data_IF_348776388011
#
_entry.id   IF_348776388011
#
_cell.length_a   1.000
_cell.length_b   1.000
_cell.length_c   1.000
_cell.angle_alpha   90.00
_cell.angle_beta   90.00
_cell.angle_gamma   90.00
#
_symmetry.space_group_name_H-M   'P 1'
#
loop_
_entity.id
_entity.type
_entity.pdbx_description
1 polymer ?
#
# COMPACT_ATOMS: atom_id res chain seq x y z
N UNK A 1 21.93 -13.14 -39.14
CA UNK A 1 20.45 -13.04 -38.19
C UNK A 1 20.02 -14.10 -37.75
N UNK A 2 20.28 -14.55 -36.90
CA UNK A 2 19.60 -15.60 -36.20
C UNK A 2 17.71 -16.13 -35.65
N UNK A 3 17.15 -16.12 -36.30
CA UNK A 3 15.99 -16.57 -36.18
C UNK A 3 15.53 -17.60 -35.26
N UNK A 4 15.62 -17.41 -34.10
CA UNK A 4 15.30 -18.70 -33.04
C UNK A 4 13.70 -18.47 -32.75
N UNK A 5 13.42 -20.12 -33.62
CA UNK A 5 12.56 -20.25 -34.29
C UNK A 5 11.28 -20.43 -32.44
N UNK A 6 12.38 -21.52 -31.90
CA UNK A 6 11.55 -21.77 -30.62
C UNK A 6 11.14 -20.27 -29.58
N UNK A 7 11.96 -19.52 -29.48
CA UNK A 7 11.96 -18.07 -28.72
C UNK A 7 11.42 -16.96 -28.80
N UNK A 8 9.72 -16.68 -28.91
CA UNK A 8 9.30 -15.34 -29.45
C UNK A 8 9.73 -14.32 -28.37
N UNK A 9 10.93 -13.55 -28.36
CA UNK A 9 11.26 -12.62 -28.02
C UNK A 9 9.89 -11.12 -27.60
N UNK A 10 9.31 -10.66 -28.57
CA UNK A 10 8.72 -10.04 -29.02
C UNK A 10 7.46 -10.32 -27.91
N UNK A 11 6.89 -11.84 -27.85
CA UNK A 11 5.70 -12.86 -26.67
C UNK A 11 6.36 -12.55 -25.76
N UNK A 12 7.22 -12.83 -25.02
CA UNK A 12 8.07 -12.75 -23.68
C UNK A 12 8.23 -11.33 -23.32
N UNK A 13 8.76 -10.28 -23.94
CA UNK A 13 8.77 -8.77 -23.89
C UNK A 13 7.06 -8.32 -23.24
N UNK A 14 6.01 -8.77 -24.25
CA UNK A 14 4.68 -8.81 -23.82
C UNK A 14 3.83 -9.10 -22.54
N UNK A 15 4.75 -10.83 -22.22
CA UNK A 15 3.80 -11.18 -21.16
C UNK A 15 4.89 -10.21 -19.92
N UNK A 16 6.24 -9.59 -20.13
CA UNK A 16 6.89 -9.12 -18.97
C UNK A 16 6.40 -7.65 -18.04
N UNK A 17 5.85 -7.07 -19.85
CA UNK A 17 4.71 -6.13 -19.50
C UNK A 17 3.46 -6.13 -19.47
N UNK A 18 2.83 -7.02 -19.65
CA UNK A 18 1.42 -7.55 -18.74
C UNK A 18 1.52 -8.10 -16.77
N UNK A 19 2.74 -8.36 -16.78
CA UNK A 19 3.02 -8.96 -15.22
C UNK A 19 3.70 -7.70 -14.89
N UNK A 20 4.03 -6.79 -15.23
CA UNK A 20 4.12 -5.46 -14.61
C UNK A 20 3.25 -4.57 -14.13
N UNK A 21 2.26 -4.80 -15.47
CA UNK A 21 1.05 -3.88 -15.45
C UNK A 21 0.06 -4.41 -14.12
N UNK A 22 -0.75 -5.82 -14.61
CA UNK A 22 -0.95 -6.58 -13.15
C UNK A 22 -0.64 -6.54 -12.31
N UNK A 23 0.64 -6.04 -11.61
CA UNK A 23 1.53 -5.88 -10.58
C UNK A 23 0.99 -4.20 -9.66
N UNK A 24 0.75 -3.52 -10.94
CA UNK A 24 0.40 -2.09 -10.85
C UNK A 24 -1.09 -1.96 -10.37
N UNK A 25 -1.64 -3.07 -11.28
CA UNK A 25 -3.02 -2.55 -11.07
C UNK A 25 -3.56 -3.00 -9.73
N UNK A 26 -3.24 -4.25 -9.00
CA UNK A 26 -3.23 -4.70 -7.73
C UNK A 26 -2.98 -4.05 -6.85
N UNK A 27 -1.87 -3.25 -7.00
CA UNK A 27 -1.70 -1.90 -6.07
C UNK A 27 -2.69 -0.96 -5.91
N UNK A 28 -3.37 -0.76 -7.21
CA UNK A 28 -4.18 0.26 -7.40
C UNK A 28 -5.52 -0.22 -6.70
N UNK A 29 -5.61 -1.27 -6.93
CA UNK A 29 -7.28 -2.04 -6.00
C UNK A 29 -6.93 -2.10 -4.75
N UNK A 30 -5.84 -2.40 -4.14
CA UNK A 30 -5.89 -2.09 -2.68
C UNK A 30 -5.54 -0.73 -1.94
N UNK A 31 -5.38 0.06 -2.59
CA UNK A 31 -5.77 1.49 -2.59
C UNK A 31 -6.57 1.89 -2.77
N UNK A 32 -7.54 1.33 -3.67
CA UNK A 32 -8.71 1.98 -3.99
C UNK A 32 -9.66 0.71 -2.66
N UNK A 33 -9.60 -0.14 -2.37
CA UNK A 33 -10.21 -0.83 -1.28
C UNK A 33 -10.20 -0.58 -0.09
N UNK A 34 -8.66 -0.17 0.35
CA UNK A 34 -8.80 0.48 2.05
C UNK A 34 -8.99 2.12 1.99
N UNK A 35 -9.03 2.56 0.49
CA UNK A 35 -9.04 4.52 0.76
C UNK A 35 -7.88 5.09 0.93
N UNK A 36 -6.81 4.34 1.65
CA UNK A 36 -5.48 4.40 2.15
C UNK A 36 -4.40 4.95 1.17
N UNK A 37 -4.37 5.97 1.21
CA UNK A 37 -2.21 5.56 0.27
C UNK A 37 -1.37 5.17 0.39
N UNK A 38 -1.29 4.64 1.91
CA UNK A 38 -0.21 3.94 2.09
C UNK A 38 -0.94 3.03 2.68
N UNK A 39 -0.82 1.35 2.16
CA UNK A 39 -1.25 0.32 2.95
C UNK A 39 0.13 -0.72 3.53
N UNK A 40 0.98 -1.00 2.50
CA UNK A 40 2.00 -1.36 2.64
C UNK A 40 3.28 -0.70 3.16
N UNK A 41 4.08 -1.13 4.15
CA UNK A 41 5.04 -0.79 4.96
C UNK A 41 5.99 -0.35 3.17
N UNK A 42 6.23 -1.34 2.08
CA UNK A 42 7.10 -1.37 0.87
C UNK A 42 7.12 -0.67 0.42
N UNK A 43 5.82 0.57 0.51
CA UNK A 43 5.08 1.77 -0.16
C UNK A 43 5.58 2.96 0.07
N UNK A 44 7.02 3.18 1.65
CA UNK A 44 7.19 4.06 2.32
C UNK A 44 7.25 4.02 3.90
N UNK A 45 8.62 3.12 4.29
CA UNK A 45 8.82 2.58 5.77
C UNK A 45 8.07 3.99 6.52
N UNK A 46 8.99 4.87 6.45
CA UNK A 46 9.22 6.37 7.15
C UNK A 46 7.39 6.69 7.70
N UNK A 47 6.63 6.79 5.80
CA UNK A 47 5.30 7.66 6.32
C UNK A 47 4.36 6.66 6.80
N UNK A 48 4.86 4.90 6.58
CA UNK A 48 3.76 4.25 7.58
C UNK A 48 3.87 4.38 8.70
N UNK A 49 5.49 4.50 9.31
CA UNK A 49 5.54 4.87 10.52
C UNK A 49 5.06 6.11 11.43
N UNK A 50 5.14 7.05 10.25
CA UNK A 50 4.59 8.63 11.40
C UNK A 50 2.91 7.68 11.27
N UNK A 51 2.74 7.56 9.91
CA UNK A 51 0.47 7.32 10.39
C UNK A 51 0.57 6.40 11.49
N UNK A 52 1.49 5.28 11.62
CA UNK A 52 0.74 4.58 13.02
C UNK A 52 0.97 5.24 14.22
N UNK A 53 1.80 6.23 14.35
CA UNK A 53 2.28 7.22 15.78
C UNK A 53 1.08 8.04 15.53
N UNK A 54 0.64 8.74 14.61
CA UNK A 54 -0.15 9.65 14.71
C UNK A 54 -1.86 8.85 14.96
N UNK A 55 -1.77 7.38 14.64
CA UNK A 55 -2.92 6.76 15.03
C UNK A 55 -2.90 6.25 16.52
N UNK A 56 -1.92 6.52 17.21
CA UNK A 56 -1.59 5.88 18.16
C UNK A 56 -1.96 7.42 19.25
N UNK A 57 -1.46 8.42 18.83
CA UNK A 57 -1.23 9.57 19.41
C UNK A 57 -3.53 10.11 19.21
N UNK A 58 -3.86 9.81 18.19
CA UNK A 58 -5.18 9.99 18.40
C UNK A 58 -5.93 9.26 19.66
N UNK A 59 -5.06 7.97 19.35
CA UNK A 59 -5.94 6.77 20.94
C UNK A 59 -5.91 7.54 22.06
N UNK A 60 -4.58 7.89 22.35
CA UNK A 60 -4.45 7.99 23.25
C UNK A 60 -5.05 9.38 23.78
N UNK A 61 -5.35 10.49 22.71
CA UNK A 61 -5.81 11.46 22.82
C UNK A 61 -7.59 11.28 23.38
N UNK A 62 -8.18 10.71 22.99
CA UNK A 62 -9.49 10.17 22.92
C UNK A 62 -9.90 9.40 24.11
N UNK A 63 -8.41 8.40 24.78
CA UNK A 63 -8.69 7.74 25.81
C UNK A 63 -8.73 9.43 26.94
N UNK A 64 -7.79 9.71 26.90
CA UNK A 64 -6.99 11.27 27.49
C UNK A 64 -8.74 12.21 28.32
N UNK A 65 -9.00 12.02 26.68
CA UNK A 65 -10.87 13.00 26.94
C UNK A 65 -11.80 11.92 28.02
N UNK A 66 -12.10 10.72 27.69
CA UNK A 66 -12.75 9.99 27.87
C UNK A 66 -12.88 9.42 29.46
N UNK A 67 -11.21 9.83 29.50
CA UNK A 67 -10.69 9.64 31.18
C UNK A 67 -10.94 10.94 31.79
N UNK A 68 -11.02 12.30 31.47
CA UNK A 68 -11.36 13.45 31.43
C UNK A 68 -12.69 13.77 32.09
N UNK A 69 -14.10 12.97 30.87
CA UNK A 69 -15.53 12.87 30.92
C UNK A 69 -15.52 12.07 32.40
N UNK A 70 -15.19 10.83 32.30
CA UNK A 70 -15.47 10.05 33.39
C UNK A 70 -14.93 11.10 34.73
N UNK A 71 -14.16 11.72 35.16
CA UNK A 71 -13.73 12.22 35.91
C UNK A 71 -14.25 13.57 36.41
N UNK A 72 -15.52 14.02 35.54
CA UNK A 72 -16.32 15.33 35.30
C UNK A 72 -17.67 15.03 36.53
N UNK A 73 -18.16 13.24 35.76
CA UNK A 73 -19.40 12.80 36.09
C UNK A 73 -19.35 12.29 37.84
#
# INVERSE_FOLDING_TARGET
>A
MSIRINTNISAINAHRMLTKNNDVSSRNLERLSSGQKINRGADGPAALVVSERLRAQIRGVRQAIDNSEAGIS
#
